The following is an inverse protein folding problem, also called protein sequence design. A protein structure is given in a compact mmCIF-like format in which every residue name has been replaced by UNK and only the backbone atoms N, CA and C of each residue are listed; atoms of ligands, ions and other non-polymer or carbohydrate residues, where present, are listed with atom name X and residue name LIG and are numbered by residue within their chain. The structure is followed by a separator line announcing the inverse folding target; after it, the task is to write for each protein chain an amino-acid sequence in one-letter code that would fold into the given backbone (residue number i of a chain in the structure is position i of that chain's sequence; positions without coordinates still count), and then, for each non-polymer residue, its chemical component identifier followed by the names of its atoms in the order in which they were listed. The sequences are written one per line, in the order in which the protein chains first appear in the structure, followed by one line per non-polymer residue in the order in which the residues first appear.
data_IF_483935679011
#
_entry.id   IF_483935679011
#
_cell.length_a   1.000
_cell.length_b   1.000
_cell.length_c   1.000
_cell.angle_alpha   90.00
_cell.angle_beta   90.00
_cell.angle_gamma   90.00
#
_symmetry.space_group_name_H-M   'P 1'
#
loop_
_entity.id
_entity.type
_entity.pdbx_description
1 polymer ?
#
# COMPACT_ATOMS: atom_id res chain seq x y z
N UNK A 1 8.28 17.93 18.20
CA UNK A 1 8.66 17.79 18.41
C UNK A 1 8.04 17.41 18.19
N UNK A 2 8.30 17.59 17.86
CA UNK A 2 8.12 16.67 17.92
C UNK A 2 7.37 16.97 17.71
N UNK A 3 7.05 16.48 17.34
CA UNK A 3 6.47 16.56 17.28
C UNK A 3 6.23 16.34 17.61
N UNK A 4 5.72 16.73 17.50
CA UNK A 4 5.08 16.05 17.39
C UNK A 4 4.66 16.39 17.63
N UNK A 5 4.32 15.85 17.74
CA UNK A 5 4.19 15.29 17.43
C UNK A 5 3.62 15.26 17.64
N UNK A 6 3.15 15.13 17.82
CA UNK A 6 3.26 14.92 18.02
C UNK A 6 2.73 14.99 18.31
N UNK A 7 2.19 14.92 18.07
CA UNK A 7 2.08 14.23 18.23
C UNK A 7 1.18 13.80 18.61
N UNK A 8 1.19 13.75 18.42
CA UNK A 8 0.73 13.22 18.47
C UNK A 8 0.78 12.98 18.17
N UNK A 9 0.31 13.04 17.85
CA UNK A 9 0.15 12.56 17.43
C UNK A 9 0.25 11.74 17.62
N UNK A 10 0.36 11.78 17.66
CA UNK A 10 0.56 10.79 17.87
C UNK A 10 -0.03 9.74 18.08
N UNK A 11 -0.47 9.00 18.08
CA UNK A 11 -1.11 7.82 17.21
C UNK A 11 -1.78 7.90 16.32
N UNK A 12 -1.81 8.22 15.33
CA UNK A 12 -2.51 8.33 14.36
C UNK A 12 -2.36 6.73 13.82
N UNK A 13 -2.14 6.25 14.34
CA UNK A 13 -1.97 4.74 13.57
C UNK A 13 -2.81 3.96 14.52
N UNK A 14 -3.37 4.27 15.24
CA UNK A 14 -4.43 3.52 16.11
C UNK A 14 -5.58 3.26 15.15
N UNK A 15 -6.13 1.82 14.82
CA UNK A 15 -7.36 1.98 14.38
C UNK A 15 -8.34 3.40 14.60
N UNK A 16 -8.74 3.60 15.58
CA UNK A 16 -9.58 4.30 15.73
C UNK A 16 -9.24 5.96 15.51
N UNK A 17 -9.79 6.45 15.37
CA UNK A 17 -9.17 8.12 15.17
C UNK A 17 -8.02 8.27 14.13
N UNK A 18 -7.58 7.36 13.26
CA UNK A 18 -6.92 7.40 12.04
C UNK A 18 -7.48 8.35 10.87
N UNK A 19 -6.53 9.85 10.81
CA UNK A 19 -7.72 10.18 9.50
C UNK A 19 -6.78 9.61 8.61
N UNK A 20 -7.62 9.44 7.41
CA UNK A 20 -7.23 9.29 5.96
C UNK A 20 -7.21 9.80 5.10
N UNK A 21 -7.97 11.46 5.20
CA UNK A 21 -7.95 12.24 4.58
C UNK A 21 -8.32 13.55 4.94
N UNK A 22 -7.80 14.98 4.02
CA UNK A 22 -7.99 16.40 4.74
C UNK A 22 -6.96 16.89 4.05
N UNK A 23 -7.12 18.35 4.55
CA UNK A 23 -5.99 18.87 3.41
C UNK A 23 -3.90 18.17 3.12
N UNK A 24 -4.11 17.86 4.56
CA UNK A 24 -2.92 17.69 4.10
C UNK A 24 -2.56 16.28 5.69
N UNK A 25 -1.97 15.22 4.83
CA UNK A 25 -2.05 13.79 5.49
C UNK A 25 0.27 13.85 5.80
N UNK A 26 0.56 13.72 7.04
CA UNK A 26 1.65 13.53 7.37
C UNK A 26 1.84 11.81 8.21
N UNK A 27 2.86 11.06 7.38
CA UNK A 27 2.76 9.62 8.19
C UNK A 27 4.17 8.92 8.13
N UNK A 28 4.97 8.87 9.66
CA UNK A 28 5.92 8.57 9.66
C UNK A 28 6.13 6.78 9.14
N UNK A 29 6.57 6.05 8.17
CA UNK A 29 6.58 5.13 7.64
C UNK A 29 7.40 3.87 8.32
N UNK A 30 7.96 4.23 8.87
CA UNK A 30 8.71 3.62 9.33
C UNK A 30 8.30 3.29 10.49
N UNK A 31 7.44 3.70 11.12
CA UNK A 31 6.89 3.32 12.46
C UNK A 31 5.54 2.93 12.17
N UNK A 32 4.91 3.30 10.72
CA UNK A 32 3.79 2.31 9.93
C UNK A 32 4.14 0.84 10.39
N UNK A 33 5.16 0.75 9.74
CA UNK A 33 5.34 -0.47 9.17
C UNK A 33 5.96 -1.27 10.26
N UNK A 34 6.41 -1.00 11.23
CA UNK A 34 6.24 -1.43 12.56
C UNK A 34 5.13 -1.78 12.99
N UNK A 35 3.96 -1.21 12.92
CA UNK A 35 2.89 -1.43 13.33
C UNK A 35 2.33 -2.46 12.49
N UNK A 36 2.46 -2.24 11.33
CA UNK A 36 1.39 -3.29 11.03
C UNK A 36 2.45 -4.73 11.11
N UNK A 37 3.51 -4.84 11.38
CA UNK A 37 4.69 -6.15 11.10
C UNK A 37 3.98 -6.80 12.61
N UNK A 38 2.92 -5.79 13.94
CA UNK A 38 3.05 -6.41 14.69
C UNK A 38 2.12 -6.82 15.38
N UNK A 39 0.73 -6.85 13.97
CA UNK A 39 -0.49 -7.35 13.84
C UNK A 39 -0.77 -8.33 13.44
N UNK A 40 -1.68 -9.47 14.36
CA UNK A 40 -1.80 -10.78 14.04
C UNK A 40 -1.58 -11.71 12.79
N UNK A 41 -2.13 -10.39 11.86
CA UNK A 41 -2.61 -10.80 10.61
C UNK A 41 -1.06 -11.28 9.98
N UNK A 42 0.28 -10.44 10.28
CA UNK A 42 1.42 -10.12 9.43
C UNK A 42 1.36 -11.82 9.67
N UNK A 43 1.48 -12.01 10.86
CA UNK A 43 2.21 -13.20 11.27
C UNK A 43 1.53 -14.81 10.67
N UNK A 44 -0.06 -14.41 10.94
CA UNK A 44 -1.19 -15.64 9.99
C UNK A 44 -1.08 -15.22 9.02
N UNK A 45 -1.44 -14.30 8.25
CA UNK A 45 -1.36 -14.21 6.86
C UNK A 45 -0.36 -14.01 5.96
N UNK A 46 0.78 -13.54 6.62
CA UNK A 46 1.97 -13.02 5.77
C UNK A 46 2.32 -12.74 5.16
N UNK A 47 0.95 -11.58 5.00
CA UNK A 47 1.08 -9.69 4.30
C UNK A 47 -0.16 -8.79 5.42
N UNK A 48 -0.09 -7.76 5.56
CA UNK A 48 -0.92 -6.69 6.12
C UNK A 48 -0.84 -5.52 5.42
N UNK A 49 -2.15 -4.84 5.51
CA UNK A 49 -2.28 -3.98 5.01
C UNK A 49 -2.85 -2.65 5.70
N UNK A 50 -2.43 -1.08 5.09
CA UNK A 50 -3.36 -0.49 5.77
C UNK A 50 -3.12 0.96 5.09
N UNK A 51 -4.71 1.25 5.13
CA UNK A 51 -4.76 3.06 4.16
C UNK A 51 -4.00 3.92 4.94
N UNK A 52 -3.33 4.65 4.02
CA UNK A 52 -2.79 5.68 4.54
C UNK A 52 -3.29 7.08 4.02
N UNK A 53 -3.98 6.88 2.83
CA UNK A 53 -5.01 8.15 2.62
C UNK A 53 -6.02 7.30 1.99
N UNK A 54 -6.94 8.17 1.44
CA UNK A 54 -8.07 8.06 1.25
C UNK A 54 -9.15 9.24 0.34
N UNK A 55 -8.58 9.55 -0.90
CA UNK A 55 -9.45 10.61 -1.17
C UNK A 55 -10.34 9.57 -2.63
N UNK A 56 -11.51 10.83 -2.87
CA UNK A 56 -11.99 10.06 -3.85
C UNK A 56 -11.35 9.88 -5.01
N UNK A 57 -10.37 10.81 -5.30
CA UNK A 57 -9.74 10.36 -6.77
C UNK A 57 -8.24 9.77 -6.19
N UNK A 58 -7.90 9.25 -4.91
CA UNK A 58 -6.75 8.74 -4.96
C UNK A 58 -6.34 8.03 -3.69
N UNK A 59 -5.85 6.88 -3.42
CA UNK A 59 -5.73 5.67 -2.65
C UNK A 59 -4.27 5.56 -2.14
N UNK A 60 -4.42 5.42 -1.02
CA UNK A 60 -2.92 5.19 -0.84
C UNK A 60 -2.46 3.82 0.34
N UNK A 61 -1.94 3.40 -0.06
CA UNK A 61 -1.68 1.90 0.81
C UNK A 61 -0.63 1.35 1.30
N UNK A 62 -0.55 1.27 2.86
CA UNK A 62 1.13 0.62 3.83
C UNK A 62 0.88 -0.77 3.34
N UNK A 63 1.74 -1.62 2.94
CA UNK A 63 1.27 -2.93 2.61
C UNK A 63 2.89 -3.66 3.25
N UNK A 64 2.91 -4.40 4.30
CA UNK A 64 4.41 -5.40 4.13
C UNK A 64 3.67 -6.92 4.51
N UNK A 65 5.02 -7.09 3.72
CA UNK A 65 4.72 -8.80 3.45
C UNK A 65 5.88 -9.75 4.50
N UNK A 66 5.85 -10.79 4.72
CA UNK A 66 6.97 -11.63 5.10
C UNK A 66 7.60 -12.31 3.75
N UNK A 67 8.69 -12.81 3.70
CA UNK A 67 9.58 -13.35 2.70
C UNK A 67 8.72 -14.65 2.57
N UNK A 68 8.44 -14.95 0.94
CA UNK A 68 7.92 -15.69 0.23
C UNK A 68 6.36 -15.98 0.37
N UNK A 69 5.69 -14.41 0.55
CA UNK A 69 4.18 -14.13 0.70
C UNK A 69 3.98 -13.85 -0.45
N UNK A 70 2.45 -14.10 -1.13
CA UNK A 70 2.33 -13.68 -2.17
C UNK A 70 0.67 -13.12 -2.13
N UNK A 71 0.31 -11.72 -3.23
CA UNK A 71 -0.71 -11.14 -2.84
C UNK A 71 -1.22 -10.59 -4.73
N UNK A 72 -2.44 -11.29 -4.56
CA UNK A 72 -2.74 -11.00 -6.20
C UNK A 72 -3.41 -9.65 -6.36
N UNK A 73 -3.01 -9.50 -7.61
CA UNK A 73 -3.60 -8.06 -7.54
C UNK A 73 -4.87 -8.53 -8.64
N UNK A 74 -5.59 -7.59 -8.03
CA UNK A 74 -6.84 -7.73 -9.26
C UNK A 74 -6.90 -6.88 -10.72
N UNK A 75 -7.47 -7.42 -11.82
CA UNK A 75 -7.42 -7.09 -12.84
C UNK A 75 -9.20 -6.04 -12.74
N UNK A 76 -7.94 -4.52 -12.79
CA UNK A 76 -8.96 -3.49 -12.84
C UNK A 76 -8.65 -2.17 -13.95
N UNK A 77 -9.00 -1.31 -13.98
CA UNK A 77 -9.06 -0.39 -15.22
C UNK A 77 -7.39 0.53 -14.58
N UNK A 78 -7.90 0.63 -13.05
CA UNK A 78 -6.61 1.48 -12.84
C UNK A 78 -5.16 0.90 -13.06
N UNK A 79 -4.26 2.29 -12.55
CA UNK A 79 -2.79 2.16 -12.94
C UNK A 79 -2.46 2.31 -11.18
N UNK A 80 -1.63 1.41 -10.67
CA UNK A 80 -1.05 1.62 -9.69
C UNK A 80 0.56 1.73 -9.53
N UNK A 81 0.98 2.81 -8.74
CA UNK A 81 2.25 3.41 -8.45
C UNK A 81 2.42 2.40 -7.04
N UNK A 82 3.98 1.77 -7.31
CA UNK A 82 4.28 0.94 -5.70
C UNK A 82 5.40 1.60 -6.06
N UNK A 83 6.12 1.93 -4.43
CA UNK A 83 7.42 2.78 -4.08
C UNK A 83 7.83 1.30 -3.07
N UNK A 84 9.48 0.59 -2.84
CA UNK A 84 9.62 0.11 -2.20
C UNK A 84 10.01 0.80 -0.97
N UNK A 85 9.96 0.56 0.18
CA UNK A 85 10.56 1.27 1.10
C UNK A 85 11.67 0.53 1.91
N UNK A 86 10.94 -1.25 2.11
CA UNK A 86 12.43 -1.78 2.29
C UNK A 86 12.25 -3.41 1.90
N UNK A 87 13.33 -3.96 1.86
CA UNK A 87 13.30 -5.35 1.07
C UNK A 87 13.05 -5.39 -0.61
N UNK A 88 12.66 -6.80 -0.89
CA UNK A 88 12.75 -7.47 -2.57
C UNK A 88 11.79 -7.76 -2.40
N UNK A 89 10.60 -7.37 -3.58
CA UNK A 89 9.59 -8.27 -4.35
C UNK A 89 9.90 -8.68 -5.88
N UNK A 90 9.07 -9.56 -6.23
CA UNK A 90 9.09 -9.80 -7.68
C UNK A 90 7.81 -9.22 -8.43
N UNK A 91 7.03 -8.79 -9.09
CA UNK A 91 6.02 -8.32 -9.89
C UNK A 91 5.82 -9.25 -10.71
N UNK A 92 4.74 -10.18 -10.76
CA UNK A 92 4.94 -11.16 -11.67
C UNK A 92 3.69 -10.55 -12.42
N UNK A 93 4.07 -10.88 -14.05
CA UNK A 93 3.29 -10.58 -15.46
C UNK A 93 2.43 -11.38 -15.37
N UNK A 94 1.27 -11.88 -16.05
CA UNK A 94 0.65 -11.99 -17.02
C UNK A 94 1.61 -12.49 -18.16
N UNK A 95 1.35 -14.24 -18.15
CA UNK A 95 2.64 -14.87 -19.24
C UNK A 95 3.54 -14.95 -18.64
N UNK A 96 3.77 -14.66 -16.81
CA UNK A 96 4.88 -15.62 -16.57
C UNK A 96 6.18 -14.56 -16.57
N UNK A 97 6.22 -13.16 -16.97
CA UNK A 97 7.75 -12.48 -17.29
C UNK A 97 7.68 -11.58 -15.61
N UNK A 98 8.35 -11.11 -15.35
CA UNK A 98 8.26 -10.72 -13.92
C UNK A 98 9.17 -9.35 -13.82
N UNK A 99 9.62 -8.94 -12.73
CA UNK A 99 10.64 -7.97 -12.43
C UNK A 99 10.54 -7.40 -10.73
N UNK A 100 11.61 -7.18 -10.90
CA UNK A 100 12.27 -7.72 -9.51
C UNK A 100 12.46 -6.19 -8.66
N UNK A 101 11.87 -5.67 -7.91
CA UNK A 101 12.35 -4.35 -7.28
C UNK A 101 12.71 -4.33 -5.61
N UNK A 102 13.85 -3.89 -5.67
CA UNK A 102 14.40 -3.76 -4.48
C UNK A 102 14.09 -2.23 -3.51
N UNK A 103 14.93 -2.36 -2.25
CA UNK A 103 14.91 -0.81 -1.61
C UNK A 103 14.83 0.41 -2.92
N UNK A 104 14.21 0.84 -2.38
CA UNK A 104 14.05 2.54 -3.10
C UNK A 104 13.80 2.29 -4.42
N UNK A 105 13.25 1.61 -4.74
CA UNK A 105 12.73 1.12 -6.28
C UNK A 105 11.33 1.59 -6.78
N UNK A 106 10.71 1.69 -7.93
CA UNK A 106 9.77 2.34 -7.88
C UNK A 106 9.22 1.88 -9.31
N UNK A 107 7.85 1.44 -9.33
CA UNK A 107 6.85 0.46 -10.46
C UNK A 107 5.71 1.25 -10.78
N UNK A 108 5.25 1.69 -12.24
CA UNK A 108 3.80 1.80 -12.33
C UNK A 108 3.51 0.54 -13.19
N UNK A 109 2.27 0.10 -12.85
CA UNK A 109 1.62 -0.99 -12.55
C UNK A 109 0.53 -1.08 -13.35
N UNK A 110 0.36 -1.42 -14.22
CA UNK A 110 -0.72 -1.37 -15.32
C UNK A 110 -1.52 -2.95 -14.56
N UNK A 111 -2.77 -2.68 -13.98
CA UNK A 111 -3.11 -4.11 -13.68
C UNK A 111 -3.96 -4.80 -14.14
N UNK A 112 -3.92 -4.53 -15.64
CA UNK A 112 -4.17 -5.61 -16.72
C UNK A 112 -3.20 -6.37 -16.63
N UNK A 113 -2.18 -5.85 -16.76
CA UNK A 113 -1.11 -6.94 -17.03
C UNK A 113 -0.41 -7.40 -15.99
N UNK A 114 -0.68 -7.15 -14.88
CA UNK A 114 0.00 -7.54 -13.72
C UNK A 114 -1.02 -9.13 -13.38
N UNK A 115 -0.32 -9.85 -12.47
CA UNK A 115 -0.92 -10.91 -11.70
C UNK A 115 -0.76 -11.13 -10.15
N UNK A 116 0.19 -11.12 -9.77
CA UNK A 116 0.80 -10.74 -8.76
C UNK A 116 2.16 -10.18 -7.68
N UNK A 117 2.11 -9.94 -6.71
CA UNK A 117 3.33 -9.72 -5.74
C UNK A 117 3.93 -10.61 -5.19
N UNK A 118 4.87 -10.97 -5.20
CA UNK A 118 5.28 -11.94 -4.12
C UNK A 118 6.90 -11.23 -3.62
N UNK A 119 7.33 -11.64 -2.36
CA UNK A 119 8.06 -11.29 -1.67
C UNK A 119 8.94 -11.96 -1.90
N UNK A 120 10.35 -11.45 -2.17
CA UNK A 120 11.52 -11.95 -1.91
C UNK A 120 11.93 -12.03 -0.88
N UNK A 121 12.25 -10.84 -0.30
CA UNK A 121 12.78 -10.51 0.91
C UNK A 121 11.90 -10.13 1.95
N UNK A 122 11.88 -10.15 3.16
CA UNK A 122 10.65 -9.22 4.23
C UNK A 122 10.78 -8.04 4.00
N UNK A 123 9.76 -7.04 2.99
CA UNK A 123 9.46 -5.64 2.48
C UNK A 123 8.68 -5.10 2.82
N UNK A 124 8.25 -4.26 2.68
CA UNK A 124 7.21 -2.99 2.58
C UNK A 124 7.13 -2.07 1.93
N UNK A 125 6.05 -1.64 1.23
CA UNK A 125 5.86 -0.77 0.01
C UNK A 125 4.43 -0.38 0.19
N UNK A 126 4.70 1.47 -0.61
CA UNK A 126 3.11 2.04 -0.15
C UNK A 126 2.72 1.24 -2.05
N UNK A 127 1.08 1.94 -1.88
CA UNK A 127 0.69 1.34 -3.30
C UNK A 127 0.22 2.33 -3.60
N UNK A 128 -0.21 3.05 -4.79
CA UNK A 128 -1.21 4.32 -4.40
C UNK A 128 -2.05 4.27 -6.07
N UNK A 129 -3.30 4.08 -5.88
CA UNK A 129 -3.80 3.64 -7.01
C UNK A 129 -4.67 5.51 -7.34
N UNK A 130 -4.53 5.81 -8.30
CA UNK A 130 -5.36 6.91 -8.73
C UNK A 130 -6.67 6.45 -9.72
N UNK A 131 -7.73 7.05 -9.36
CA UNK A 131 -8.56 7.65 -10.31
C UNK A 131 -9.29 8.06 -11.32
N UNK A 132 -9.53 7.68 -12.32
CA UNK A 132 -9.96 8.64 -13.58
C UNK A 132 -11.10 9.42 -12.82
N UNK A 133 -10.86 10.73 -13.74
CA UNK A 133 -12.19 11.44 -13.22
C UNK A 133 -13.66 11.18 -13.26
N UNK A 134 -13.85 10.57 -14.30
CA UNK A 134 -15.08 9.63 -14.67
C UNK A 134 -15.36 8.96 -13.84
N UNK A 135 -14.45 7.69 -13.50
CA UNK A 135 -14.15 6.47 -12.60
C UNK A 135 -14.82 6.63 -11.56
N UNK A 136 -14.18 8.00 -10.85
CA UNK A 136 -14.92 8.92 -9.23
C UNK A 136 -15.66 9.18 -9.10
N UNK A 137 -16.02 9.77 -10.32
CA UNK A 137 -17.81 10.19 -10.21
C UNK A 137 -18.67 9.05 -10.16
N UNK A 138 -18.14 7.97 -10.64
CA UNK A 138 -19.12 6.69 -10.57
C UNK A 138 -19.10 6.16 -9.38
N UNK A 139 -17.68 6.10 -9.03
CA UNK A 139 -17.72 5.03 -7.26
C UNK A 139 -17.58 6.29 -6.76
N UNK A 140 -17.81 7.23 -6.78
CA UNK A 140 -17.57 7.96 -5.38
C UNK A 140 -18.44 7.25 -4.19
N UNK A 141 -19.60 6.72 -4.20
CA UNK A 141 -19.79 5.83 -3.60
C UNK A 141 -19.45 4.10 -3.13
N UNK A 142 -18.83 3.88 -4.19
CA UNK A 142 -18.23 2.77 -4.02
C UNK A 142 -16.87 2.67 -3.44
N UNK A 143 -17.43 1.43 -2.89
CA UNK A 143 -15.99 1.11 -1.93
C UNK A 143 -14.89 1.36 -2.39
N UNK A 144 -13.49 1.82 -2.26
CA UNK A 144 -12.62 2.24 -2.80
C UNK A 144 -11.80 0.50 -2.63
N UNK A 145 -11.86 -0.38 -3.12
CA UNK A 145 -11.40 -1.63 -2.84
C UNK A 145 -9.42 -1.77 -3.12
N UNK A 146 -8.81 -2.23 -2.54
CA UNK A 146 -7.82 -2.47 -2.84
C UNK A 146 -7.13 -4.42 -3.79
#
# INVERSE_FOLDING_TARGET
MTSPSTSGASEPWTTRGQRVAGPSLSVDLPFACALLRAEPAYEHDGHTARTLAKYRDLRVVLVAMKAGARMDVHETAERLALQMLVGRLRLVLRGGAGEEAGEGAFLAIDTEHAEAIECLDECAFTLTVAWPPDHSADADDGPVEM
#
